data_IF_873034745547
#
_entry.id   IF_873034745547
#
_cell.length_a   1.000
_cell.length_b   1.000
_cell.length_c   1.000
_cell.angle_alpha   90.00
_cell.angle_beta   90.00
_cell.angle_gamma   90.00
#
_symmetry.space_group_name_H-M   'P 1'
#
loop_
_entity.id
_entity.type
_entity.pdbx_description
1 polymer ?
#
# COMPACT_ATOMS: atom_id res chain seq x y z
N UNK A 1 11.64 -4.11 3.47
CA UNK A 1 10.43 -3.91 3.66
C UNK A 1 9.06 -4.38 2.85
N UNK A 2 8.96 -4.46 1.71
CA UNK A 2 8.49 -4.99 0.57
C UNK A 2 8.07 -6.69 1.10
N UNK A 3 9.21 -7.14 1.51
CA UNK A 3 9.19 -8.66 1.83
C UNK A 3 8.00 -9.09 2.96
N UNK A 4 7.73 -8.02 3.84
CA UNK A 4 6.71 -8.03 4.56
C UNK A 4 5.50 -8.38 4.29
N UNK A 5 5.08 -7.83 2.89
CA UNK A 5 3.46 -8.00 2.70
C UNK A 5 3.31 -9.26 2.43
N UNK A 6 4.20 -10.55 2.18
CA UNK A 6 3.80 -11.66 2.42
C UNK A 6 3.20 -12.05 3.50
N UNK A 7 3.77 -12.01 4.74
CA UNK A 7 3.54 -12.56 5.73
C UNK A 7 2.61 -11.65 6.59
N UNK A 8 2.92 -10.27 7.11
CA UNK A 8 2.20 -9.73 7.74
C UNK A 8 1.07 -9.16 7.46
N UNK A 9 0.11 -8.70 8.63
CA UNK A 9 -1.65 -8.31 8.43
C UNK A 9 -1.13 -6.92 7.11
N UNK A 10 -1.91 -6.89 6.28
CA UNK A 10 -1.83 -6.17 5.26
C UNK A 10 -3.12 -5.81 4.43
N UNK A 11 -2.81 -4.42 4.06
CA UNK A 11 -3.99 -4.26 3.00
C UNK A 11 -3.53 -4.49 1.78
N UNK A 12 -4.21 -4.37 0.37
CA UNK A 12 -4.55 -5.08 -0.98
C UNK A 12 -5.09 -4.30 -1.47
N UNK A 13 -4.72 -3.35 -2.45
CA UNK A 13 -5.73 -2.31 -3.24
C UNK A 13 -6.48 -1.13 -2.43
N UNK A 14 -6.84 -0.04 -3.24
CA UNK A 14 -7.09 1.33 -2.56
C UNK A 14 -7.66 1.34 -1.63
N UNK A 15 -9.23 0.66 -1.70
CA UNK A 15 -10.39 1.00 -0.84
C UNK A 15 -9.54 0.72 0.54
N UNK A 16 -9.38 -0.58 1.09
CA UNK A 16 -8.91 -1.24 2.06
C UNK A 16 -7.17 -0.45 2.24
N UNK A 17 -6.52 0.44 1.95
CA UNK A 17 -5.36 0.75 1.86
C UNK A 17 -5.50 2.05 2.49
N UNK A 18 -6.40 2.82 1.74
CA UNK A 18 -7.18 3.99 1.69
C UNK A 18 -7.75 4.28 3.59
N UNK A 19 -8.40 3.20 3.63
CA UNK A 19 -9.27 3.04 5.24
C UNK A 19 -8.19 2.86 6.22
N UNK A 20 -7.01 1.85 5.74
CA UNK A 20 -6.06 1.50 6.76
C UNK A 20 -5.38 2.52 7.26
N UNK A 21 -5.36 3.81 6.29
CA UNK A 21 -4.01 4.98 6.41
C UNK A 21 -5.09 5.87 7.79
N UNK A 22 -6.89 6.19 6.92
CA UNK A 22 -7.29 6.88 7.74
C UNK A 22 -7.48 6.37 8.96
N UNK A 23 -7.65 5.31 9.47
CA UNK A 23 -8.05 4.88 10.92
C UNK A 23 -6.79 4.32 11.60
N UNK A 24 -5.30 4.87 11.02
CA UNK A 24 -4.54 4.88 11.87
C UNK A 24 -3.57 3.38 11.79
N UNK A 25 -4.24 2.30 10.92
CA UNK A 25 -4.02 1.04 11.59
C UNK A 25 -2.72 0.40 10.29
N UNK A 26 -2.66 1.49 9.60
CA UNK A 26 -1.11 1.37 8.36
C UNK A 26 0.00 1.63 8.88
N UNK A 27 1.34 0.81 9.07
CA UNK A 27 2.70 1.12 9.34
C UNK A 27 3.34 1.39 8.38
N UNK A 28 2.77 1.61 7.07
CA UNK A 28 4.12 1.38 5.89
C UNK A 28 2.99 0.95 4.78
N UNK A 29 3.52 1.37 3.98
CA UNK A 29 2.44 1.56 2.63
C UNK A 29 3.56 1.75 1.69
N UNK A 30 3.13 1.30 0.63
CA UNK A 30 3.80 0.97 -0.59
C UNK A 30 2.30 1.42 -2.01
N UNK A 31 2.88 2.14 -2.99
CA UNK A 31 2.48 2.53 -4.34
C UNK A 31 3.20 2.18 -5.22
N UNK A 32 2.44 2.15 -6.74
CA UNK A 32 2.30 1.17 -7.93
C UNK A 32 3.14 2.76 -8.69
N UNK A 33 3.96 3.12 -9.03
CA UNK A 33 4.47 4.04 -10.08
C UNK A 33 3.51 3.91 -11.40
N UNK A 34 3.32 2.90 -11.84
CA UNK A 34 2.35 2.80 -13.56
C UNK A 34 0.77 2.52 -13.13
N UNK A 35 0.41 3.04 -11.86
CA UNK A 35 -1.16 2.93 -11.36
C UNK A 35 -1.57 4.48 -11.83
N UNK A 36 -2.90 4.37 -11.78
CA UNK A 36 -3.31 5.39 -11.75
C UNK A 36 -2.92 6.70 -10.65
N UNK A 37 -2.49 7.73 -11.50
CA UNK A 37 -2.07 8.98 -10.73
C UNK A 37 -3.39 9.56 -9.55
N UNK A 38 -4.09 9.70 -10.13
CA UNK A 38 -5.46 10.10 -9.01
C UNK A 38 -5.26 8.89 -7.53
N UNK A 39 -5.16 7.81 -8.13
CA UNK A 39 -4.71 6.86 -6.75
C UNK A 39 -3.66 7.10 -6.58
N UNK A 40 -2.32 6.71 -6.78
CA UNK A 40 -0.94 7.00 -6.23
C UNK A 40 -1.22 8.64 -5.34
N UNK A 41 -1.61 9.38 -5.68
CA UNK A 41 -1.50 10.82 -5.57
C UNK A 41 -2.27 10.82 -3.96
N UNK A 42 -3.31 10.20 -3.93
CA UNK A 42 -4.43 10.12 -3.08
C UNK A 42 -3.63 9.29 -2.02
N UNK A 43 -3.24 8.62 -1.98
CA UNK A 43 -2.46 7.76 -1.27
C UNK A 43 -1.68 8.16 -0.16
N UNK A 44 -0.34 8.83 -1.09
CA UNK A 44 0.55 9.62 -0.72
C UNK A 44 -0.27 10.69 0.20
N UNK A 45 -0.80 11.50 -0.65
CA UNK A 45 -1.12 12.68 0.50
C UNK A 45 -1.93 12.41 2.09
N UNK A 46 -2.65 11.17 2.18
CA UNK A 46 -2.90 10.40 2.98
C UNK A 46 -2.02 10.41 4.17
N UNK A 47 -0.93 9.25 3.52
CA UNK A 47 0.12 9.05 4.12
C UNK A 47 1.37 10.34 4.59
N UNK A 48 0.98 11.15 4.02
CA UNK A 48 2.06 12.66 4.65
C UNK A 48 1.42 13.14 5.54
N UNK A 49 -0.21 12.95 5.93
CA UNK A 49 -1.18 13.94 6.10
C UNK A 49 -1.05 12.82 7.76
N UNK A 50 -0.99 11.48 7.64
CA UNK A 50 -1.33 10.73 8.77
C UNK A 50 0.41 10.24 9.50
N UNK A 51 1.47 10.68 8.80
CA UNK A 51 2.93 10.51 8.97
C UNK A 51 3.03 8.97 8.97
N UNK A 52 2.59 8.36 7.90
CA UNK A 52 2.51 6.71 7.65
C UNK A 52 3.96 6.88 6.56
N UNK A 53 5.23 6.16 6.79
CA UNK A 53 6.30 6.25 5.69
C UNK A 53 5.54 5.19 4.89
N UNK A 54 6.22 5.50 3.45
CA UNK A 54 5.76 4.82 2.15
C UNK A 54 6.98 4.85 1.12
N UNK A 55 6.87 3.54 0.27
CA UNK A 55 7.96 3.78 -0.96
C UNK A 55 6.92 3.32 -2.21
N UNK A 56 8.13 3.78 -3.20
CA UNK A 56 7.47 3.58 -4.62
C UNK A 56 7.66 2.13 -4.98
N UNK A 57 7.25 1.86 -5.68
CA UNK A 57 7.50 0.26 -7.00
C UNK A 57 7.28 0.39 -7.61
N UNK A 58 7.92 -0.09 -8.59
CA UNK A 58 7.45 0.26 -10.27
C UNK A 58 6.83 -0.38 -11.24
N UNK A 59 6.27 -1.69 -10.71
CA UNK A 59 4.95 -1.94 -11.22
C UNK A 59 4.18 -2.03 -10.31
N UNK A 60 2.86 -2.36 -10.94
CA UNK A 60 1.68 -2.83 -10.01
C UNK A 60 1.65 -4.60 -9.92
N UNK A 61 2.35 -4.82 -10.81
CA UNK A 61 2.49 -6.53 -10.87
C UNK A 61 3.47 -6.52 -10.03
N UNK A 62 4.77 -6.15 -9.97
CA UNK A 62 5.56 -6.34 -8.83
C UNK A 62 5.05 -6.32 -7.42
N UNK A 63 4.19 -5.35 -7.19
CA UNK A 63 3.54 -5.03 -5.71
C UNK A 63 2.21 -5.77 -5.27
N UNK A 64 1.41 -6.45 -7.06
CA UNK A 64 0.85 -7.94 -6.50
C UNK A 64 1.48 -9.36 -5.69
N UNK A 65 2.43 -9.43 -6.82
CA UNK A 65 3.39 -10.48 -6.37
C UNK A 65 3.70 -10.16 -5.16
N UNK A 66 4.46 -9.33 -4.73
CA UNK A 66 4.49 -8.77 -3.47
C UNK A 66 3.45 -9.57 -2.07
N UNK A 67 2.49 -8.98 -2.52
CA UNK A 67 1.68 -9.08 -1.52
C UNK A 67 0.75 -10.65 -1.57
N UNK A 68 1.52 -11.32 -2.69
CA UNK A 68 0.71 -12.84 -3.12
C UNK A 68 -0.38 -12.93 -3.39
N UNK A 69 -0.85 -11.90 -4.34
CA UNK A 69 -1.77 -11.72 -5.48
C UNK A 69 -1.57 -12.08 -6.38
N UNK A 70 -2.74 -12.75 -7.78
CA UNK A 70 -2.45 -13.01 -8.71
C UNK A 70 -3.13 -11.67 -9.77
N UNK A 71 -3.18 -10.46 -8.91
CA UNK A 71 -3.92 -9.23 -9.80
C UNK A 71 -3.16 -7.97 -9.56
N UNK A 72 -2.54 -7.43 -11.04
CA UNK A 72 -2.30 -5.93 -10.50
C UNK A 72 -2.85 -5.10 -9.46
N UNK A 73 -1.72 -4.76 -8.26
CA UNK A 73 -1.95 -4.26 -7.25
C UNK A 73 -1.59 -2.69 -7.20
N UNK A 74 -2.69 -1.61 -7.12
CA UNK A 74 -1.99 -0.05 -7.41
C UNK A 74 -1.53 0.13 -6.25
N UNK A 75 -1.85 -0.35 -4.67
CA UNK A 75 -1.40 0.08 -3.56
C UNK A 75 -1.39 -0.79 -2.69
N UNK A 76 -1.01 -0.62 -1.51
CA UNK A 76 -0.82 -2.05 -0.08
C UNK A 76 -0.40 -1.20 0.76
N UNK A 77 -0.56 -1.91 2.01
CA UNK A 77 -0.05 -1.03 3.13
C UNK A 77 -0.10 -2.37 4.12
N UNK A 78 1.27 -1.81 5.14
CA UNK A 78 1.42 -3.28 6.24
C UNK A 78 0.62 -2.72 7.34
N UNK A 79 -0.29 -3.62 7.92
CA UNK A 79 -1.12 -3.15 9.06
C UNK A 79 -0.21 -3.08 10.62
N UNK A 80 -0.99 -2.69 11.57
CA UNK A 80 -0.27 -3.04 12.81
C UNK A 80 -0.63 -4.35 13.35
N UNK A 81 0.18 -5.18 13.70
CA UNK A 81 -0.26 -6.50 14.45
C UNK A 81 -0.81 -5.98 15.65
N UNK A 82 -1.76 -6.90 15.79
CA UNK A 82 -2.64 -6.63 17.08
C UNK A 82 -2.33 -7.03 17.95
#
# INVERSE_FOLDING_TARGET
MLEKLKTDPKTVGMRTTIRAIENGEAVYAFLADDADVFITRRVQELCQQKDVPYERIRTMKELGEACGVQVPTACAAIKRHA
#
